data_IF_274537067311
#
_entry.id   IF_274537067311
#
_cell.length_a   1.000
_cell.length_b   1.000
_cell.length_c   1.000
_cell.angle_alpha   90.00
_cell.angle_beta   90.00
_cell.angle_gamma   90.00
#
_symmetry.space_group_name_H-M   'P 1'
#
loop_
_entity.id
_entity.type
_entity.pdbx_description
1 polymer ?
#
# COMPACT_ATOMS: atom_id res chain seq x y z
N UNK A 1 13.77 -5.83 14.98
CA UNK A 1 12.44 -5.56 15.62
C UNK A 1 11.99 -5.37 14.51
N UNK A 2 10.55 -6.43 14.14
CA UNK A 2 9.34 -6.35 13.29
C UNK A 2 8.00 -6.01 13.19
N UNK A 3 7.92 -5.23 12.49
CA UNK A 3 5.89 -4.83 13.11
C UNK A 3 5.17 -5.95 12.75
N UNK A 4 3.97 -6.28 13.62
CA UNK A 4 3.24 -7.18 13.38
C UNK A 4 2.08 -7.19 13.24
N UNK A 5 1.35 -5.76 13.51
CA UNK A 5 0.24 -5.37 13.97
C UNK A 5 0.00 -3.99 13.91
N UNK A 6 -0.32 -3.19 12.61
CA UNK A 6 -0.91 -1.58 12.32
C UNK A 6 -2.64 -1.75 12.25
N UNK A 7 -2.93 -1.28 13.43
CA UNK A 7 -4.79 -0.76 13.36
C UNK A 7 -4.57 0.93 13.32
N UNK A 8 -5.51 1.52 12.72
CA UNK A 8 -5.41 2.58 12.14
C UNK A 8 -7.31 2.75 12.54
N UNK A 9 -7.82 3.64 13.24
CA UNK A 9 -8.99 3.70 13.22
C UNK A 9 -9.68 5.15 13.41
N UNK A 10 -10.76 5.34 12.87
CA UNK A 10 -11.21 6.92 13.44
C UNK A 10 -12.41 6.41 14.71
N UNK A 11 -12.26 7.47 15.84
CA UNK A 11 -12.38 7.54 16.89
C UNK A 11 -14.16 7.66 16.68
N UNK A 12 -15.13 6.96 16.80
CA UNK A 12 -16.53 7.66 16.96
C UNK A 12 -17.12 8.55 17.96
N UNK A 13 -16.90 8.20 19.48
CA UNK A 13 -16.94 8.80 20.25
C UNK A 13 -16.21 8.90 21.37
N UNK A 14 -16.59 9.61 22.20
CA UNK A 14 -15.73 9.84 23.67
C UNK A 14 -14.87 11.58 23.24
N UNK A 15 -13.43 11.65 24.11
CA UNK A 15 -12.72 12.65 23.95
C UNK A 15 -12.04 12.67 22.89
N UNK A 16 -11.86 12.42 21.87
CA UNK A 16 -11.17 12.02 20.80
C UNK A 16 -11.73 11.88 19.79
N UNK A 17 -13.31 11.98 19.80
CA UNK A 17 -14.43 11.88 18.91
C UNK A 17 -13.64 12.60 16.99
N UNK A 18 -13.72 11.91 16.29
CA UNK A 18 -13.91 12.21 15.10
C UNK A 18 -12.25 12.02 14.72
N UNK A 19 -11.08 11.89 16.00
CA UNK A 19 -9.73 12.05 15.67
C UNK A 19 -9.36 10.62 15.14
N UNK A 20 -8.33 10.62 14.19
CA UNK A 20 -7.72 9.01 13.75
C UNK A 20 -7.15 8.63 15.10
N UNK A 21 -6.89 7.01 15.71
CA UNK A 21 -6.10 6.63 16.53
C UNK A 21 -5.62 5.52 15.54
N UNK A 22 -4.12 5.17 16.77
CA UNK A 22 -4.07 4.09 16.14
C UNK A 22 -3.12 2.94 17.09
N UNK A 23 -2.70 2.23 17.54
CA UNK A 23 -1.63 1.36 17.74
C UNK A 23 -0.73 0.37 16.67
N UNK A 24 0.49 0.19 17.11
CA UNK A 24 1.45 -0.27 15.96
C UNK A 24 1.96 -1.52 17.19
N UNK A 25 1.81 -2.49 17.23
CA UNK A 25 2.33 -4.11 17.81
C UNK A 25 3.80 -4.18 17.32
N UNK A 26 4.97 -4.25 18.18
CA UNK A 26 6.12 -4.67 17.18
C UNK A 26 6.74 -5.88 18.31
N UNK A 27 7.25 -7.15 17.23
CA UNK A 27 7.66 -8.38 18.07
C UNK A 27 9.43 -8.14 17.73
N UNK A 28 10.18 -8.46 19.07
CA UNK A 28 11.38 -9.31 18.81
C UNK A 28 11.90 -10.52 19.91
N UNK A 29 12.97 -11.38 19.81
CA UNK A 29 13.09 -11.75 20.17
C UNK A 29 12.90 -12.15 21.88
N UNK A 30 13.35 -10.54 22.32
CA UNK A 30 12.74 -10.52 23.90
C UNK A 30 11.44 -9.93 24.20
N UNK A 31 10.43 -9.85 23.36
CA UNK A 31 9.24 -9.57 23.37
C UNK A 31 8.23 -9.05 22.63
N UNK A 32 7.13 -8.64 23.19
CA UNK A 32 5.90 -7.30 22.14
C UNK A 32 6.10 -6.25 23.00
N UNK A 33 6.04 -5.19 21.93
CA UNK A 33 5.99 -3.73 22.52
C UNK A 33 4.76 -3.38 21.51
N UNK A 34 3.40 -2.95 22.08
CA UNK A 34 2.71 -1.80 22.05
C UNK A 34 2.76 -0.21 21.86
N UNK A 35 2.71 0.28 20.73
CA UNK A 35 2.82 1.57 20.93
C UNK A 35 1.42 2.35 20.30
N UNK A 36 1.07 3.25 21.28
CA UNK A 36 -0.23 3.84 20.37
C UNK A 36 0.22 5.01 20.13
N UNK A 37 -0.50 5.59 19.18
CA UNK A 37 -0.25 6.46 18.21
C UNK A 37 -1.08 7.51 17.99
N UNK A 38 -0.87 8.43 18.19
CA UNK A 38 -1.81 10.18 17.68
C UNK A 38 -2.23 10.12 16.61
N UNK A 39 -3.18 11.14 16.74
CA UNK A 39 -3.43 11.17 15.28
C UNK A 39 -2.97 11.72 14.38
N UNK A 40 -1.39 12.93 14.86
CA UNK A 40 -0.63 13.17 13.73
C UNK A 40 0.48 12.25 13.22
N UNK A 41 0.61 10.83 14.18
CA UNK A 41 1.28 9.99 13.85
C UNK A 41 1.21 9.25 12.87
N UNK A 42 -0.65 8.96 13.01
CA UNK A 42 -1.85 7.74 11.75
C UNK A 42 -1.81 8.90 10.83
N UNK A 43 -1.78 9.96 10.76
CA UNK A 43 -1.65 10.97 9.12
C UNK A 43 -0.29 10.45 8.39
N UNK A 44 0.89 10.65 9.27
CA UNK A 44 1.96 10.21 8.37
C UNK A 44 2.42 9.00 8.24
N UNK A 45 1.65 7.92 8.64
CA UNK A 45 1.81 6.22 8.32
C UNK A 45 0.88 6.32 7.19
N UNK A 46 -0.45 7.05 7.16
CA UNK A 46 -1.17 7.10 5.65
C UNK A 46 -0.82 7.73 4.68
N UNK A 47 -0.18 9.04 5.01
CA UNK A 47 0.35 9.33 3.63
C UNK A 47 1.88 8.61 3.10
N UNK A 48 2.59 7.98 3.96
CA UNK A 48 3.69 6.78 4.00
C UNK A 48 3.07 6.01 2.80
N UNK A 49 1.64 5.80 2.86
CA UNK A 49 1.14 4.39 2.58
C UNK A 49 0.44 4.91 1.07
N UNK A 50 -0.20 6.10 1.39
CA UNK A 50 -0.77 6.22 -0.09
C UNK A 50 0.26 6.57 -1.19
N UNK A 51 0.91 7.02 -0.64
CA UNK A 51 2.13 7.20 -1.77
C UNK A 51 2.79 6.05 -2.60
N UNK A 52 3.17 5.63 -1.31
CA UNK A 52 3.71 3.94 -2.17
C UNK A 52 2.63 2.96 -3.22
N UNK A 53 0.97 3.27 -2.68
CA UNK A 53 0.30 2.50 -3.54
C UNK A 53 0.33 3.50 -4.71
N UNK A 54 0.13 4.93 -4.59
CA UNK A 54 0.27 5.16 -5.95
C UNK A 54 1.42 4.77 -6.49
N UNK A 55 2.61 4.72 -6.49
CA UNK A 55 3.99 4.78 -7.27
C UNK A 55 3.35 2.98 -7.52
N UNK A 56 3.45 1.84 -7.13
CA UNK A 56 3.46 0.59 -6.88
C UNK A 56 1.89 0.24 -8.23
N UNK A 57 0.85 1.09 -8.22
CA UNK A 57 -0.27 1.41 -9.10
C UNK A 57 0.56 1.91 -10.73
N UNK A 58 0.64 2.97 -10.77
CA UNK A 58 1.87 3.36 -12.02
C UNK A 58 2.52 1.96 -12.64
N UNK A 59 3.53 1.64 -11.63
CA UNK A 59 4.76 0.49 -12.03
C UNK A 59 3.71 -0.56 -12.44
N UNK A 60 2.27 -0.66 -11.97
CA UNK A 60 1.63 -2.10 -12.73
C UNK A 60 1.10 -1.24 -13.59
N UNK A 61 0.72 -0.09 -14.06
CA UNK A 61 -0.33 -0.22 -15.38
C UNK A 61 1.03 0.25 -16.50
N UNK A 62 2.21 0.69 -16.81
CA UNK A 62 3.47 0.71 -16.85
C UNK A 62 3.56 -0.64 -17.57
N UNK A 63 3.33 -1.88 -16.63
CA UNK A 63 3.90 -2.95 -17.17
C UNK A 63 2.79 -3.28 -17.74
N UNK A 64 1.26 -3.83 -17.56
CA UNK A 64 0.42 -3.91 -18.01
C UNK A 64 -0.07 -3.23 -19.44
N UNK A 65 0.35 -2.19 -19.65
CA UNK A 65 1.25 -1.27 -20.74
C UNK A 65 1.82 -2.23 -21.72
N UNK A 66 3.11 -2.14 -21.56
CA UNK A 66 4.36 -3.05 -22.33
C UNK A 66 3.76 -4.47 -22.50
N UNK A 67 3.17 -4.79 -21.59
CA UNK A 67 2.73 -6.36 -22.13
C UNK A 67 1.70 -6.40 -23.12
N UNK A 68 0.60 -5.36 -23.11
CA UNK A 68 0.01 -5.26 -24.52
C UNK A 68 0.33 -4.53 -25.67
N UNK A 69 1.22 -4.15 -25.58
CA UNK A 69 1.89 -3.72 -26.56
C UNK A 69 2.89 -4.92 -27.60
N UNK A 70 3.60 -5.42 -26.63
CA UNK A 70 4.43 -6.62 -27.15
C UNK A 70 3.19 -8.00 -27.61
N UNK A 71 2.34 -8.24 -26.92
CA UNK A 71 0.97 -9.19 -27.20
C UNK A 71 0.44 -8.36 -28.62
N UNK A 72 0.46 -7.15 -28.60
CA UNK A 72 -0.03 -6.32 -30.19
C UNK A 72 1.15 -6.57 -31.59
N UNK A 73 1.96 -6.95 -30.68
CA UNK A 73 3.47 -6.65 -31.86
C UNK A 73 3.56 -8.19 -32.30
N UNK A 74 2.87 -9.27 -31.61
CA UNK A 74 3.09 -10.50 -32.24
C UNK A 74 1.82 -10.95 -32.93
N UNK A 75 0.76 -10.44 -32.66
CA UNK A 75 -0.56 -10.52 -33.33
C UNK A 75 -0.31 -10.20 -34.81
N UNK A 76 0.73 -8.78 -35.28
CA UNK A 76 0.79 -8.09 -36.28
C UNK A 76 2.04 -8.57 -37.20
N UNK A 77 2.90 -9.71 -36.39
CA UNK A 77 4.03 -10.14 -37.02
C UNK A 77 3.59 -11.75 -37.60
N UNK A 78 2.10 -12.41 -36.96
CA UNK A 78 1.68 -13.72 -36.66
C UNK A 78 0.84 -13.66 -38.22
N UNK A 79 0.42 -12.74 -38.55
CA UNK A 79 -0.66 -12.25 -40.14
C UNK A 79 0.36 -12.19 -41.24
N UNK A 80 1.64 -11.78 -41.01
CA UNK A 80 2.57 -11.02 -42.30
C UNK A 80 3.01 -12.59 -42.64
N UNK A 81 3.43 -13.40 -42.12
CA UNK A 81 3.55 -15.02 -42.44
C UNK A 81 2.89 -15.94 -43.41
N UNK A 82 1.59 -15.02 -43.76
CA UNK A 82 0.54 -16.34 -43.99
C UNK A 82 0.15 -15.87 -45.84
N UNK A 83 1.24 -16.15 -46.93
CA UNK A 83 0.74 -15.94 -48.21
C UNK A 83 2.00 -16.05 -49.06
#
# INVERSE_FOLDING_TARGET
MLLQDLRLTRRSFGKDEGKMIGSAEFSNKQGKVTIKLTAEQCDKILRVCADSVIENSKEAAEMMTAGFIEAKAVLIEGDSNGN
#
